data_IF_231134973601
#
_entry.id   IF_231134973601
#
_cell.length_a   1.000
_cell.length_b   1.000
_cell.length_c   1.000
_cell.angle_alpha   90.00
_cell.angle_beta   90.00
_cell.angle_gamma   90.00
#
_symmetry.space_group_name_H-M   'P 1'
#
loop_
_entity.id
_entity.type
_entity.pdbx_description
1 polymer ?
#
# COMPACT_ATOMS: atom_id res chain seq x y z
N UNK A 1 -0.22 -8.28 -0.97
CA UNK A 1 -1.01 -8.23 0.27
C UNK A 1 -0.72 -9.72 1.20
N UNK A 2 -0.09 -10.02 1.76
CA UNK A 2 0.35 -11.57 2.16
C UNK A 2 -0.73 -11.64 3.30
N UNK A 3 -0.32 -10.81 4.17
CA UNK A 3 -1.20 -11.65 5.97
C UNK A 3 -2.07 -10.10 6.32
N UNK A 4 -2.83 -10.53 7.08
CA UNK A 4 -2.95 -9.86 8.43
C UNK A 4 -2.75 -9.83 9.35
N UNK A 5 -2.11 -9.37 10.55
CA UNK A 5 -1.69 -9.37 11.60
C UNK A 5 -2.36 -8.58 12.70
N UNK A 6 -3.74 -9.09 13.00
CA UNK A 6 -4.29 -9.08 13.99
C UNK A 6 -3.27 -8.64 15.85
N UNK A 7 -3.58 -7.73 16.29
CA UNK A 7 -3.02 -7.63 17.90
C UNK A 7 -2.75 -8.71 18.62
N UNK A 8 -3.62 -9.44 18.80
CA UNK A 8 -4.14 -10.83 19.50
C UNK A 8 -3.64 -11.87 19.01
N UNK A 9 -3.17 -11.91 17.56
CA UNK A 9 -2.36 -12.65 16.84
C UNK A 9 -0.86 -12.67 16.44
N UNK A 10 -0.74 -11.40 16.93
CA UNK A 10 1.21 -10.93 17.21
C UNK A 10 0.95 -11.15 18.51
N UNK A 11 0.39 -10.93 19.73
CA UNK A 11 0.88 -11.20 20.44
C UNK A 11 0.73 -12.70 21.28
N UNK A 12 -0.12 -13.57 20.62
CA UNK A 12 -0.39 -14.80 20.96
C UNK A 12 0.86 -15.58 20.51
N UNK A 13 1.72 -15.16 19.18
CA UNK A 13 2.76 -16.09 18.72
C UNK A 13 4.07 -15.09 18.87
N UNK A 14 3.87 -13.94 19.38
CA UNK A 14 5.44 -13.36 19.53
C UNK A 14 5.32 -12.84 21.28
N UNK A 15 4.65 -13.46 21.91
CA UNK A 15 4.81 -12.76 23.27
C UNK A 15 4.60 -11.20 23.65
N UNK A 16 4.66 -10.61 22.25
CA UNK A 16 4.52 -9.10 22.67
C UNK A 16 3.33 -8.66 21.68
N UNK A 17 3.03 -7.41 22.95
CA UNK A 17 1.75 -6.68 22.25
C UNK A 17 2.35 -5.90 21.15
N UNK A 18 1.76 -5.12 19.99
CA UNK A 18 2.03 -4.38 19.25
C UNK A 18 1.68 -3.03 19.46
N UNK A 19 2.28 -2.10 19.18
CA UNK A 19 2.45 -1.07 19.78
C UNK A 19 2.46 0.53 19.36
N UNK A 20 2.22 1.83 19.34
CA UNK A 20 2.59 3.03 18.08
C UNK A 20 1.48 3.08 16.92
N UNK A 21 2.21 3.21 15.81
CA UNK A 21 1.25 2.65 14.61
C UNK A 21 0.96 0.76 14.62
N UNK A 22 1.03 0.08 14.79
CA UNK A 22 1.30 -0.94 14.52
C UNK A 22 -0.20 -1.78 15.43
N UNK A 23 -0.18 -0.87 16.72
CA UNK A 23 -1.54 -0.78 18.04
C UNK A 23 -2.47 -1.75 17.61
N UNK A 24 -3.49 -1.41 16.27
CA UNK A 24 -4.39 -1.50 15.71
C UNK A 24 -4.43 -3.04 14.68
N UNK A 25 -3.19 -3.33 14.68
CA UNK A 25 -2.74 -4.53 13.95
C UNK A 25 -2.03 -4.05 12.38
N UNK A 26 -1.39 -4.96 11.62
CA UNK A 26 -0.70 -4.26 10.37
C UNK A 26 -1.02 -5.06 8.97
N UNK A 27 -0.52 -4.97 8.36
CA UNK A 27 -0.76 -5.93 6.82
C UNK A 27 0.81 -6.45 6.15
N UNK A 28 1.13 -7.50 6.15
CA UNK A 28 2.52 -7.88 5.69
C UNK A 28 2.03 -7.74 4.24
N UNK A 29 3.08 -6.84 3.62
CA UNK A 29 2.97 -6.28 1.98
C UNK A 29 4.68 -7.10 1.60
N UNK A 30 4.40 -8.31 0.78
CA UNK A 30 5.75 -9.02 1.10
C UNK A 30 5.52 -10.05 -0.61
N UNK A 31 6.53 -9.15 -1.62
CA UNK A 31 6.09 -9.68 -2.93
C UNK A 31 7.01 -11.04 -3.00
N UNK A 32 6.25 -11.90 -3.95
CA UNK A 32 7.16 -13.20 -4.57
C UNK A 32 8.81 -12.57 -4.91
N UNK A 33 9.59 -12.20 -4.23
CA UNK A 33 11.22 -12.12 -4.35
C UNK A 33 11.73 -11.29 -5.13
N UNK A 34 10.87 -9.97 -5.88
CA UNK A 34 11.21 -8.82 -6.30
C UNK A 34 10.31 -7.53 -5.48
N UNK A 35 11.19 -6.55 -5.09
CA UNK A 35 10.73 -5.01 -5.11
C UNK A 35 11.44 -4.21 -5.50
N UNK A 36 11.22 -3.20 -5.55
CA UNK A 36 12.32 -1.69 -6.20
C UNK A 36 13.10 -1.46 -4.37
N UNK A 37 14.89 -1.67 -5.08
CA UNK A 37 15.35 -1.67 -3.57
C UNK A 37 15.45 0.03 -2.89
N UNK A 38 14.91 1.43 -3.28
CA UNK A 38 14.33 2.27 -3.30
C UNK A 38 13.33 2.21 -1.52
N UNK A 39 12.77 0.75 -1.77
CA UNK A 39 11.68 0.86 -0.69
C UNK A 39 12.18 0.22 0.49
N UNK A 40 13.84 -0.01 0.40
CA UNK A 40 14.56 -0.07 1.91
C UNK A 40 14.41 0.99 2.50
N UNK A 41 14.08 2.60 2.11
CA UNK A 41 13.59 3.49 2.77
C UNK A 41 14.91 4.21 3.39
N UNK A 42 15.71 3.81 2.78
CA UNK A 42 17.36 4.27 3.26
C UNK A 42 17.63 6.10 2.82
N UNK A 43 17.32 6.27 1.58
CA UNK A 43 17.18 7.54 1.10
C UNK A 43 16.28 8.44 2.17
N UNK A 44 17.18 9.52 2.56
CA UNK A 44 16.47 10.22 3.89
C UNK A 44 16.25 11.33 3.31
N UNK A 45 15.37 12.19 3.58
CA UNK A 45 15.23 13.88 3.63
C UNK A 45 14.91 14.15 5.39
N UNK A 46 15.47 15.57 5.69
CA UNK A 46 14.89 15.88 7.19
C UNK A 46 15.30 14.58 8.09
N UNK A 47 15.96 13.85 7.82
CA UNK A 47 16.49 12.53 8.98
C UNK A 47 15.28 11.64 8.64
N UNK A 48 14.85 11.94 8.19
CA UNK A 48 13.22 10.92 7.82
C UNK A 48 13.53 9.70 6.45
N UNK A 49 13.13 8.77 6.56
CA UNK A 49 13.06 7.68 5.55
C UNK A 49 11.99 8.36 4.29
N UNK A 50 12.64 7.87 3.35
CA UNK A 50 11.70 8.24 2.06
C UNK A 50 11.91 7.67 0.73
N UNK A 51 10.69 7.40 -0.09
CA UNK A 51 11.80 7.11 -1.80
C UNK A 51 11.79 8.65 -2.88
N UNK A 52 12.19 8.69 -2.94
CA UNK A 52 13.38 10.05 -3.59
C UNK A 52 12.91 10.01 -5.29
N UNK A 53 12.73 11.26 -6.06
CA UNK A 53 12.48 11.64 -7.40
C UNK A 53 14.34 10.75 -7.93
N UNK A 54 14.12 9.96 -9.22
CA UNK A 54 15.74 9.58 -9.26
C UNK A 54 16.74 11.16 -8.84
N UNK A 55 16.24 11.78 -9.35
CA UNK A 55 17.47 13.56 -9.97
C UNK A 55 17.88 14.02 -8.18
N UNK A 56 17.21 13.62 -7.71
CA UNK A 56 17.27 13.98 -5.84
C UNK A 56 18.17 13.07 -5.00
N UNK A 57 18.60 11.64 -6.17
CA UNK A 57 19.32 10.28 -5.10
C UNK A 57 20.70 10.51 -5.19
N UNK A 58 21.19 10.91 -4.30
CA UNK A 58 22.66 10.63 -3.99
C UNK A 58 23.10 9.55 -4.32
N UNK A 59 24.32 9.13 -4.95
CA UNK A 59 25.04 8.24 -4.77
C UNK A 59 25.35 6.85 -3.57
N UNK A 60 26.23 7.86 -2.37
CA UNK A 60 25.43 7.47 -1.13
C UNK A 60 24.35 6.65 -0.57
N UNK A 61 23.31 7.26 -1.04
CA UNK A 61 21.64 6.81 -0.93
C UNK A 61 21.42 5.55 -1.36
N UNK A 62 22.23 4.96 -2.54
CA UNK A 62 21.97 4.46 -3.59
C UNK A 62 22.58 2.86 -2.98
N UNK A 63 23.94 3.20 -2.66
CA UNK A 63 24.82 2.33 -1.99
C UNK A 63 24.12 1.86 -0.44
N UNK A 64 23.86 2.94 0.24
CA UNK A 64 23.06 2.10 1.32
C UNK A 64 21.59 1.26 0.93
N UNK A 65 20.80 1.61 -0.14
CA UNK A 65 19.62 0.94 -0.68
C UNK A 65 20.30 -0.95 -0.76
N UNK A 66 21.65 -0.85 -1.45
CA UNK A 66 22.17 -2.40 -1.96
C UNK A 66 22.39 -2.64 -0.82
N UNK A 67 23.31 -2.14 0.18
CA UNK A 67 23.57 -2.52 1.17
C UNK A 67 22.65 -3.27 2.43
N UNK A 68 21.39 -2.51 2.29
CA UNK A 68 20.33 -3.08 3.00
C UNK A 68 19.31 -3.92 2.53
N UNK A 69 19.97 -4.65 1.46
CA UNK A 69 19.66 -5.62 0.53
C UNK A 69 20.65 -6.89 0.40
N UNK A 70 19.84 -7.81 0.35
CA UNK A 70 20.13 -9.34 0.49
C UNK A 70 19.88 -9.75 -0.70
N UNK A 71 21.17 -10.71 -1.26
CA UNK A 71 20.48 -11.26 -2.34
C UNK A 71 20.30 -12.79 -2.29
N UNK A 72 19.46 -13.51 -2.34
CA UNK A 72 18.69 -14.65 -1.20
C UNK A 72 18.82 -15.83 -2.63
N UNK A 73 19.17 -16.84 -2.82
CA UNK A 73 18.58 -17.97 -3.78
C UNK A 73 17.18 -18.56 -4.07
N UNK A 74 16.78 -18.14 -4.75
CA UNK A 74 15.16 -18.22 -4.77
C UNK A 74 15.28 -19.61 -4.24
N UNK A 75 13.99 -20.43 -3.53
CA UNK A 75 13.54 -21.61 -2.85
C UNK A 75 13.28 -22.36 -4.46
N UNK A 76 13.85 -23.56 -4.67
CA UNK A 76 13.74 -24.28 -5.92
C UNK A 76 12.70 -25.20 -6.43
N UNK A 77 12.20 -25.08 -4.67
CA UNK A 77 10.22 -25.31 -4.88
C UNK A 77 9.67 -25.09 -5.56
N UNK A 78 9.55 -23.55 -5.81
CA UNK A 78 9.01 -22.98 -6.63
C UNK A 78 9.19 -22.37 -7.98
N UNK A 79 10.73 -22.50 -7.66
CA UNK A 79 11.44 -21.39 -8.63
C UNK A 79 12.96 -22.51 -9.56
N UNK A 80 12.23 -23.60 -10.04
CA UNK A 80 13.15 -24.99 -10.16
C UNK A 80 14.31 -24.28 -11.57
N UNK A 81 14.34 -22.91 -11.97
CA UNK A 81 15.22 -22.55 -12.86
C UNK A 81 16.51 -21.70 -11.98
N UNK A 82 16.15 -21.50 -10.54
CA UNK A 82 17.06 -20.63 -9.36
C UNK A 82 16.92 -19.22 -9.92
N UNK A 83 17.50 -18.55 -9.47
CA UNK A 83 17.19 -16.98 -9.47
C UNK A 83 18.09 -16.16 -8.14
N UNK A 84 17.65 -15.16 -7.67
CA UNK A 84 18.36 -14.61 -6.98
C UNK A 84 16.53 -13.83 -6.29
N UNK A 85 16.24 -13.63 -5.06
CA UNK A 85 15.65 -12.85 -4.83
C UNK A 85 16.00 -11.00 -3.99
N UNK A 86 15.10 -10.56 -3.73
CA UNK A 86 16.04 -9.35 -2.98
C UNK A 86 15.08 -8.97 -1.63
N UNK A 87 15.61 -9.28 -0.73
CA UNK A 87 15.80 -9.49 0.58
C UNK A 87 15.80 -8.32 1.06
N UNK A 88 14.99 -7.25 1.82
CA UNK A 88 15.03 -6.35 2.93
C UNK A 88 14.18 -6.19 3.41
N UNK A 89 13.90 -5.31 4.50
CA UNK A 89 13.46 -4.87 5.42
C UNK A 89 12.66 -3.32 5.16
N UNK A 90 11.90 -2.49 4.89
CA UNK A 90 11.12 -1.10 4.63
C UNK A 90 11.26 -0.68 5.95
N UNK A 91 12.03 0.38 6.29
CA UNK A 91 12.08 1.27 7.22
C UNK A 91 10.96 1.93 7.79
N UNK A 92 10.32 1.54 8.96
CA UNK A 92 9.24 2.16 9.34
C UNK A 92 9.13 3.76 9.63
N UNK A 93 7.96 3.97 9.41
CA UNK A 93 7.49 5.69 9.91
C UNK A 93 7.82 5.94 8.50
N UNK A 94 7.59 5.88 7.22
CA UNK A 94 7.41 6.22 6.21
C UNK A 94 6.32 6.33 5.95
N UNK A 95 5.60 7.45 5.03
CA UNK A 95 4.18 7.74 4.95
C UNK A 95 3.81 6.66 3.22
N UNK A 96 2.83 6.14 3.22
CA UNK A 96 2.55 4.84 2.02
C UNK A 96 1.45 5.53 1.59
N UNK A 97 1.28 4.90 0.52
CA UNK A 97 -0.17 5.16 0.17
C UNK A 97 0.00 3.94 -0.89
N UNK A 98 -1.01 3.33 -0.48
CA UNK A 98 -1.33 1.81 -1.02
C UNK A 98 -2.49 1.87 -2.22
N UNK A 99 -2.36 1.23 -3.68
CA UNK A 99 -3.24 1.30 -4.56
C UNK A 99 -3.59 0.45 -5.02
N UNK A 100 -4.78 0.23 -5.63
CA UNK A 100 -5.00 -1.44 -6.88
C UNK A 100 -5.96 -0.70 -7.64
N UNK A 101 -5.66 -1.06 -9.20
CA UNK A 101 -7.38 -0.81 -10.26
C UNK A 101 -7.06 -2.60 -10.32
N UNK A 102 -8.82 -2.89 -10.40
CA UNK A 102 -9.54 -3.85 -10.44
C UNK A 102 -10.73 -3.48 -11.79
N UNK A 103 -10.57 -4.50 -12.48
CA UNK A 103 -12.02 -4.68 -13.53
C UNK A 103 -12.70 -5.17 -13.31
N UNK A 104 -14.16 -4.59 -13.25
CA UNK A 104 -14.90 -5.69 -12.54
C UNK A 104 -16.54 -5.75 -13.68
N UNK A 105 -16.64 -6.74 -14.08
CA UNK A 105 -17.48 -7.41 -15.06
C UNK A 105 -18.45 -6.34 -15.13
N UNK A 106 -19.46 -5.71 -16.15
CA UNK A 106 -20.39 -4.73 -15.76
C UNK A 106 -19.87 -3.92 -15.55
N UNK A 107 -18.89 -3.00 -14.50
CA UNK A 107 -18.91 -1.79 -14.39
C UNK A 107 -17.73 -1.18 -15.13
N UNK A 108 -16.56 -2.11 -15.22
CA UNK A 108 -15.53 -1.48 -16.11
C UNK A 108 -14.35 -1.23 -14.95
N UNK A 109 -13.11 -0.30 -15.43
CA UNK A 109 -11.81 -0.11 -13.96
C UNK A 109 -12.58 0.69 -12.46
N UNK A 110 -12.25 -0.17 -11.69
CA UNK A 110 -12.29 0.65 -10.16
C UNK A 110 -11.33 1.39 -9.15
N UNK A 111 -10.82 1.89 -8.80
CA UNK A 111 -9.17 2.14 -8.47
C UNK A 111 -9.66 2.11 -6.70
N UNK A 112 -8.65 1.32 -6.14
CA UNK A 112 -8.76 1.32 -4.51
C UNK A 112 -7.74 2.01 -3.76
N UNK A 113 -7.59 2.81 -2.40
CA UNK A 113 -6.70 3.50 -2.32
C UNK A 113 -6.44 3.70 -0.40
N UNK A 114 -5.82 3.59 -0.12
CA UNK A 114 -5.23 3.39 1.42
C UNK A 114 -3.91 3.78 1.83
N UNK A 115 -3.97 5.20 2.27
CA UNK A 115 -3.13 5.71 2.87
C UNK A 115 -2.65 5.14 4.13
N UNK A 116 -1.34 5.02 4.61
CA UNK A 116 -0.90 4.71 5.89
C UNK A 116 0.73 4.77 6.20
N UNK A 117 1.15 3.92 6.54
CA UNK A 117 2.56 3.73 7.05
C UNK A 117 3.15 3.07 7.04
N UNK A 118 4.72 2.44 7.02
CA UNK A 118 5.47 1.77 6.70
C UNK A 118 5.48 1.56 8.79
N UNK A 119 5.30 0.58 9.17
CA UNK A 119 5.96 0.21 10.69
C UNK A 119 7.22 -1.12 11.16
N UNK A 120 8.24 -0.29 12.03
CA UNK A 120 9.09 -0.92 12.65
C UNK A 120 8.33 -1.50 13.78
N UNK A 121 8.76 -3.02 13.62
CA UNK A 121 8.55 -3.86 14.91
C UNK A 121 9.86 -4.26 15.51
N UNK A 122 9.34 -4.32 16.62
CA UNK A 122 11.11 -4.89 17.31
C UNK A 122 11.21 -6.13 16.69
N UNK A 123 12.84 -6.32 16.75
CA UNK A 123 13.33 -7.23 16.20
C UNK A 123 12.82 -8.84 16.03
N UNK A 124 12.71 -9.29 17.46
CA UNK A 124 12.09 -10.48 17.81
C UNK A 124 11.00 -10.66 17.51
N UNK A 125 9.82 -9.57 17.35
CA UNK A 125 8.79 -9.59 16.33
C UNK A 125 8.76 -9.77 15.11
N UNK A 126 9.76 -9.08 14.21
CA UNK A 126 9.94 -9.04 13.03
C UNK A 126 10.88 -10.98 12.61
N UNK A 127 11.50 -10.70 13.51
CA UNK A 127 11.81 -12.31 12.95
C UNK A 127 11.07 -13.82 12.77
N UNK A 128 9.97 -13.76 14.05
CA UNK A 128 9.16 -14.70 14.41
C UNK A 128 7.87 -14.78 12.93
N UNK A 129 7.70 -13.43 12.71
CA UNK A 129 6.48 -13.17 11.36
C UNK A 129 7.03 -13.38 10.55
N UNK A 130 8.38 -13.20 10.24
CA UNK A 130 8.83 -12.99 8.69
C UNK A 130 9.23 -14.52 8.44
N UNK A 131 9.92 -15.34 9.22
CA UNK A 131 10.46 -16.43 9.19
C UNK A 131 9.59 -17.48 8.84
N UNK A 132 8.26 -17.70 9.32
CA UNK A 132 7.08 -18.19 9.52
C UNK A 132 6.19 -18.15 7.95
N UNK A 133 7.02 -16.81 7.14
CA UNK A 133 6.20 -16.38 6.19
C UNK A 133 6.72 -16.87 5.06
N UNK A 134 8.23 -15.98 4.52
CA UNK A 134 8.68 -16.00 3.64
C UNK A 134 10.51 -15.60 3.62
N UNK A 135 10.94 -15.25 4.25
CA UNK A 135 12.47 -15.10 4.82
C UNK A 135 13.34 -14.46 3.52
N UNK A 136 13.06 -14.79 2.43
CA UNK A 136 13.36 -14.97 1.85
C UNK A 136 13.39 -13.63 0.76
N UNK A 137 12.62 -12.79 0.79
CA UNK A 137 11.09 -12.09 -0.46
C UNK A 137 11.38 -10.71 0.62
N UNK A 138 10.77 -9.31 -0.52
CA UNK A 138 11.03 -8.19 0.43
C UNK A 138 9.99 -7.84 1.50
N UNK A 139 10.19 -7.49 2.35
CA UNK A 139 8.82 -7.20 3.60
C UNK A 139 9.02 -5.54 3.80
N UNK A 140 7.62 -5.19 3.80
CA UNK A 140 7.38 -3.74 4.61
C UNK A 140 5.45 -4.60 5.34
N UNK A 141 5.92 -4.15 6.53
CA UNK A 141 4.71 -4.01 7.19
C UNK A 141 4.19 -2.47 7.09
N UNK A 142 2.51 -2.71 7.10
CA UNK A 142 1.73 -1.66 6.74
C UNK A 142 0.55 -1.54 7.54
N UNK A 143 0.70 -0.37 8.04
CA UNK A 143 -0.76 0.11 8.78
C UNK A 143 -1.42 1.38 8.47
N UNK A 144 -2.63 0.73 7.64
CA UNK A 144 -3.62 1.59 7.31
C UNK A 144 -4.04 2.84 8.27
N UNK A 145 -4.04 4.21 7.65
CA UNK A 145 -5.05 4.73 9.09
C UNK A 145 -6.45 4.57 8.76
N UNK A 146 -7.02 4.62 9.87
CA UNK A 146 -8.49 4.17 10.08
C UNK A 146 -9.32 5.35 10.39
N UNK A 147 -10.50 5.09 9.44
CA UNK A 147 -11.35 6.49 10.03
C UNK A 147 -12.59 5.89 10.46
N UNK A 148 -12.31 4.98 11.24
CA UNK A 148 -13.88 4.23 12.17
C UNK A 148 -14.92 3.61 11.47
N UNK A 149 -14.82 3.92 9.80
CA UNK A 149 -16.47 3.80 8.76
C UNK A 149 -15.67 2.92 7.84
N UNK A 150 -17.03 2.36 7.38
CA UNK A 150 -16.73 1.29 6.26
C UNK A 150 -15.69 0.13 5.93
N UNK A 151 -14.75 0.18 4.91
CA UNK A 151 -13.75 -0.52 4.60
C UNK A 151 -12.75 -0.25 5.84
N UNK A 152 -12.59 0.82 6.63
CA UNK A 152 -11.80 1.92 7.38
C UNK A 152 -11.64 1.99 8.83
N UNK A 153 -12.89 0.23 9.19
CA UNK A 153 -13.35 1.09 10.69
C UNK A 153 -12.51 -0.13 11.51
N UNK A 154 -11.53 -1.13 10.82
CA UNK A 154 -10.05 -1.48 11.27
C UNK A 154 -9.66 -1.84 10.24
N UNK A 155 -8.03 -2.75 10.83
CA UNK A 155 -7.10 -2.92 9.88
C UNK A 155 -7.56 -4.48 9.15
N UNK A 156 -8.59 -4.96 9.94
CA UNK A 156 -8.88 -6.55 8.90
C UNK A 156 -10.29 -6.03 7.68
N UNK A 157 -10.77 -4.69 7.98
CA UNK A 157 -11.70 -4.77 6.67
C UNK A 157 -11.12 -3.85 6.11
N UNK A 158 -10.04 -3.20 6.05
CA UNK A 158 -9.03 -2.85 4.92
C UNK A 158 -8.70 -3.80 4.09
N UNK A 159 -7.72 -5.09 4.45
CA UNK A 159 -7.41 -6.52 4.19
C UNK A 159 -8.72 -7.25 3.36
N UNK A 160 -9.83 -7.39 4.05
CA UNK A 160 -10.96 -7.72 3.67
C UNK A 160 -11.40 -7.15 2.59
N UNK A 161 -11.38 -5.98 2.30
CA UNK A 161 -12.09 -5.29 1.60
C UNK A 161 -11.39 -5.25 -0.09
N UNK A 162 -10.16 -5.51 0.08
CA UNK A 162 -8.65 -5.73 -1.31
C UNK A 162 -9.26 -6.48 -1.79
N UNK A 163 -9.41 -5.91 -3.28
CA UNK A 163 -9.78 -6.48 -4.35
C UNK A 163 -9.16 -7.44 -5.31
N UNK A 164 -7.88 -7.70 -4.90
CA UNK A 164 -6.57 -8.57 -5.43
C UNK A 164 -5.84 -9.08 -4.13
N UNK A 165 -5.09 -9.82 -5.04
CA UNK A 165 -3.74 -10.67 -4.17
C UNK A 165 -2.54 -9.16 -4.00
N UNK A 166 -2.39 -8.54 -4.99
CA UNK A 166 -1.29 -7.63 -5.44
C UNK A 166 -1.90 -6.16 -5.00
N UNK A 167 -1.24 -5.36 -4.07
CA UNK A 167 -1.43 -4.03 -3.90
C UNK A 167 0.06 -3.18 -5.26
N UNK A 168 -0.13 -1.99 -5.21
CA UNK A 168 1.08 -1.28 -5.29
C UNK A 168 1.50 -0.05 -4.51
N UNK A 169 2.28 0.17 -3.52
CA UNK A 169 2.47 1.10 -2.75
C UNK A 169 3.41 2.35 -3.50
N UNK A 170 3.42 3.59 -3.12
CA UNK A 170 3.83 5.16 -3.49
C UNK A 170 4.05 5.42 -1.99
N UNK A 171 5.71 6.27 -1.76
CA UNK A 171 6.12 6.69 -0.88
C UNK A 171 5.22 8.29 -0.80
N UNK A 172 4.80 8.57 0.42
CA UNK A 172 3.74 9.61 0.63
C UNK A 172 2.63 9.64 0.95
N UNK A 173 1.89 10.60 1.34
CA UNK A 173 0.25 10.28 1.29
C UNK A 173 -0.56 10.78 0.12
N UNK A 174 -0.32 10.33 -1.10
CA UNK A 174 -0.74 11.01 -2.32
C UNK A 174 -2.13 10.54 -3.02
N UNK A 175 -3.00 10.13 -1.98
CA UNK A 175 -4.68 9.68 -1.91
C UNK A 175 -5.05 10.61 -3.19
N UNK A 176 -5.15 12.21 -2.38
CA UNK A 176 -6.07 13.11 -3.02
C UNK A 176 -5.94 13.19 -4.57
N UNK A 177 -4.37 12.78 -5.47
CA UNK A 177 -3.78 13.22 -6.59
C UNK A 177 -4.07 12.24 -7.20
N UNK A 178 -4.24 10.66 -6.48
CA UNK A 178 -5.09 9.73 -7.18
C UNK A 178 -6.26 9.70 -7.35
N UNK A 179 -7.35 10.51 -6.42
CA UNK A 179 -8.76 10.57 -6.52
C UNK A 179 -9.11 11.38 -7.96
N UNK A 180 -7.71 13.00 -7.74
CA UNK A 180 -8.00 13.89 -8.84
C UNK A 180 -7.44 13.15 -10.16
N UNK A 181 -6.77 12.57 -10.46
CA UNK A 181 -6.30 11.77 -11.51
C UNK A 181 -7.54 10.42 -11.77
N UNK A 182 -8.19 9.58 -11.03
CA UNK A 182 -8.88 8.74 -11.49
C UNK A 182 -10.21 9.28 -11.92
N UNK A 183 -10.35 10.59 -11.42
CA UNK A 183 -11.66 11.96 -12.04
C UNK A 183 -11.43 12.03 -13.13
N UNK A 184 -10.03 12.09 -14.18
CA UNK A 184 -10.33 12.86 -14.50
C UNK A 184 -10.10 11.95 -16.17
N UNK A 185 -9.91 10.17 -15.93
CA UNK A 185 -9.92 8.95 -16.32
C UNK A 185 -11.13 8.46 -16.57
N UNK A 186 -12.20 9.18 -15.23
CA UNK A 186 -13.24 8.50 -15.09
C UNK A 186 -13.19 7.50 -14.54
N UNK A 187 -12.54 6.54 -13.63
CA UNK A 187 -12.74 5.61 -13.08
C UNK A 187 -13.14 6.08 -11.50
N UNK A 188 -14.29 5.31 -11.23
CA UNK A 188 -14.50 5.19 -10.00
C UNK A 188 -14.10 4.52 -8.38
N UNK A 189 -13.31 5.53 -7.88
CA UNK A 189 -12.58 5.09 -6.36
C UNK A 189 -13.90 4.51 -5.89
N UNK A 190 -13.62 2.94 -5.28
CA UNK A 190 -14.48 2.66 -4.79
C UNK A 190 -14.24 1.91 -3.41
N UNK A 191 -13.08 2.93 -2.45
CA UNK A 191 -12.73 2.36 -1.66
C UNK A 191 -11.31 3.49 -1.35
N UNK A 192 -11.30 4.41 -0.34
CA UNK A 192 -10.26 5.40 0.00
C UNK A 192 -10.39 5.71 1.42
N UNK A 193 -9.95 6.04 2.21
CA UNK A 193 -9.41 6.81 3.68
C UNK A 193 -9.22 8.15 3.75
N UNK A 194 -9.33 8.56 2.50
CA UNK A 194 -8.32 10.68 1.55
C UNK A 194 -9.72 11.31 2.90
N UNK A 195 -8.63 11.67 3.35
CA UNK A 195 -9.98 13.25 3.93
C UNK A 195 -11.10 13.72 2.92
N UNK A 196 -12.56 14.00 3.12
CA UNK A 196 -13.01 14.58 2.31
C UNK A 196 -12.72 15.99 1.90
N UNK A 197 -12.48 16.74 2.95
CA UNK A 197 -11.17 18.07 2.70
C UNK A 197 -10.14 18.19 1.52
N UNK A 198 -9.71 17.05 0.70
CA UNK A 198 -8.51 17.02 0.02
C UNK A 198 -9.58 16.21 -1.12
N UNK A 199 -10.69 15.87 -1.33
CA UNK A 199 -11.09 15.47 -2.69
C UNK A 199 -11.10 16.34 -3.69
N UNK A 200 -10.57 16.44 -4.81
CA UNK A 200 -10.57 17.52 -5.60
C UNK A 200 -10.85 16.64 -6.80
N UNK A 201 -12.10 17.44 -8.12
CA UNK A 201 -12.67 16.26 -8.88
C UNK A 201 -13.35 17.80 -9.91
N UNK A 202 -13.34 17.30 -11.09
CA UNK A 202 -14.10 18.37 -12.06
C UNK A 202 -15.71 19.23 -11.22
N UNK A 203 -15.59 20.17 -11.55
CA UNK A 203 -17.07 20.42 -10.25
C UNK A 203 -18.32 20.14 -10.96
N UNK A 204 -18.02 19.49 -12.10
CA UNK A 204 -19.79 18.97 -12.70
C UNK A 204 -20.10 17.77 -11.48
N UNK A 205 -18.98 17.13 -11.04
CA UNK A 205 -19.44 15.79 -9.89
C UNK A 205 -20.17 16.46 -8.98
N UNK A 206 -20.60 17.55 -8.30
CA UNK A 206 -21.41 18.34 -7.39
C UNK A 206 -22.28 18.25 -7.71
N UNK A 207 -22.74 18.37 -9.11
CA UNK A 207 -24.05 18.32 -9.90
C UNK A 207 -24.86 16.67 -9.75
N UNK A 208 -23.80 15.86 -9.84
CA UNK A 208 -24.25 14.17 -9.60
C UNK A 208 -24.37 14.00 -7.80
N UNK A 209 -24.55 14.87 -7.21
CA UNK A 209 -24.78 15.11 -5.73
C UNK A 209 -23.21 15.28 -4.73
N UNK A 210 -23.87 16.10 -3.48
CA UNK A 210 -22.85 16.52 -2.77
C UNK A 210 -22.82 16.21 -1.31
N UNK A 211 -23.29 15.38 -0.97
CA UNK A 211 -24.05 14.62 0.27
C UNK A 211 -22.91 12.61 0.37
N UNK A 212 -23.48 12.09 -0.79
CA UNK A 212 -22.94 11.13 -1.12
C UNK A 212 -21.39 11.24 -2.37
N UNK A 213 -20.54 11.12 -1.35
CA UNK A 213 -19.45 11.57 -2.43
C UNK A 213 -18.56 10.20 -3.45
N UNK A 214 -19.13 9.59 -2.41
CA UNK A 214 -18.67 8.04 -3.56
C UNK A 214 -20.04 7.80 -4.52
N UNK A 215 -21.03 8.12 -4.28
CA UNK A 215 -22.63 8.15 -5.25
C UNK A 215 -22.14 8.69 -6.68
N UNK A 216 -22.19 10.05 -6.11
CA UNK A 216 -21.85 10.82 -6.90
C UNK A 216 -20.43 10.82 -7.99
N UNK A 217 -19.62 10.45 -7.22
CA UNK A 217 -18.38 9.48 -8.43
C UNK A 217 -19.05 8.80 -8.96
N UNK A 218 -19.62 7.77 -8.91
CA UNK A 218 -20.09 6.59 -9.68
C UNK A 218 -20.91 7.56 -10.77
N UNK A 219 -21.81 8.06 -10.68
CA UNK A 219 -22.99 8.41 -11.36
C UNK A 219 -22.02 9.06 -13.12
N UNK A 220 -21.22 10.59 -11.38
CA UNK A 220 -20.51 10.97 -12.53
C UNK A 220 -19.61 10.12 -14.29
N UNK A 221 -18.96 9.20 -13.10
CA UNK A 221 -18.29 8.51 -14.22
C UNK A 221 -19.22 7.39 -15.27
N UNK A 222 -20.12 6.96 -14.59
CA UNK A 222 -20.95 6.24 -15.83
C UNK A 222 -21.66 7.47 -16.64
N UNK A 223 -22.03 8.33 -16.37
CA UNK A 223 -22.46 9.51 -17.19
C UNK A 223 -21.44 9.94 -18.07
N UNK A 224 -20.20 10.26 -17.99
CA UNK A 224 -19.29 10.90 -19.04
C UNK A 224 -18.41 9.50 -19.32
N UNK A 225 -18.53 8.22 -19.20
CA UNK A 225 -17.47 7.25 -19.87
C UNK A 225 -16.26 7.31 -19.68
N UNK A 226 -15.76 6.78 -20.60
CA UNK A 226 -13.78 6.57 -20.83
C UNK A 226 -13.49 7.67 -21.21
N UNK A 227 -12.20 8.37 -21.27
CA UNK A 227 -11.87 9.67 -21.86
C UNK A 227 -11.95 9.36 -23.91
N UNK A 228 -11.44 8.20 -24.19
CA UNK A 228 -11.34 7.76 -25.30
C UNK A 228 -11.94 5.92 -25.42
N UNK A 229 -12.23 6.28 -26.62
CA UNK A 229 -13.35 4.75 -27.21
C UNK A 229 -14.70 5.28 -26.53
N UNK A 230 -15.83 3.89 -26.79
CA UNK A 230 -16.91 3.37 -26.14
C UNK A 230 -16.58 2.40 -25.23
N UNK A 231 -18.02 2.57 -24.42
CA UNK A 231 -18.61 1.24 -23.38
C UNK A 231 -19.26 -0.01 -23.63
#
# INVERSE_FOLDING_TARGET
VRTYWSPEAVERVTEIKPTGLAENGFIHLINSGAAALDATGEQTKDGKPVMKSFWEITPEEVAKCMDATLWRPASLGYFRGGGFSSDFLTKGGMPLTMSRVNIIKGLGPVLQIAEGYSVDLPEKMHEILDNRTDPTWPTTWFAPILTGKGPFKDVYSVMANWGANHGAFSYGHIGAELITLASMLRIPVCMHNVCEDRIFRPSTWSAFGTKDVEGADYRACINFGPLYGSR
#
